data_IF_751898219314
#
_entry.id   IF_751898219314
#
_cell.length_a   1.000
_cell.length_b   1.000
_cell.length_c   1.000
_cell.angle_alpha   90.00
_cell.angle_beta   90.00
_cell.angle_gamma   90.00
#
_symmetry.space_group_name_H-M   'P 1'
#
loop_
_entity.id
_entity.type
_entity.pdbx_description
1 polymer ?
#
# COMPACT_ATOMS: atom_id res chain seq x y z
N UNK A 1 13.97 5.67 -5.56
CA UNK A 1 14.92 4.86 -6.51
C UNK A 1 16.48 4.89 -5.63
N UNK A 2 16.95 6.22 -5.31
CA UNK A 2 18.20 6.08 -5.05
C UNK A 2 18.59 5.46 -3.63
N UNK A 3 17.31 5.49 -2.23
CA UNK A 3 17.56 5.22 -1.68
C UNK A 3 17.96 2.82 -1.71
N UNK A 4 16.84 2.62 -2.69
CA UNK A 4 17.09 1.00 -2.85
C UNK A 4 18.15 0.73 -3.69
N UNK A 5 18.78 1.53 -4.55
CA UNK A 5 19.89 1.67 -4.93
C UNK A 5 21.39 1.44 -4.23
N UNK A 6 21.28 2.24 -3.18
CA UNK A 6 22.05 2.18 -1.60
C UNK A 6 21.47 1.23 -0.44
N UNK A 7 20.63 0.92 -0.46
CA UNK A 7 20.26 -0.70 0.23
C UNK A 7 20.54 -0.39 1.58
N UNK A 8 20.13 0.96 2.13
CA UNK A 8 19.91 1.32 3.27
C UNK A 8 18.76 1.85 3.73
N UNK A 9 18.45 2.41 4.72
CA UNK A 9 17.08 2.90 5.32
C UNK A 9 17.48 4.23 4.99
N UNK A 10 15.86 4.73 4.97
CA UNK A 10 15.89 6.29 4.30
C UNK A 10 16.04 7.34 6.13
N UNK A 11 16.71 8.18 6.16
CA UNK A 11 16.63 9.28 6.81
C UNK A 11 15.79 9.99 7.28
N UNK A 12 15.41 10.73 8.45
CA UNK A 12 14.30 11.32 9.10
C UNK A 12 13.69 12.39 8.08
N UNK A 13 14.40 12.94 7.24
CA UNK A 13 13.90 14.18 6.71
C UNK A 13 13.48 13.26 5.11
N UNK A 14 14.47 12.26 4.78
CA UNK A 14 14.14 11.63 3.70
C UNK A 14 12.26 10.58 3.87
N UNK A 15 12.27 10.36 5.11
CA UNK A 15 10.81 9.71 5.47
C UNK A 15 9.82 10.97 5.27
N UNK A 16 10.22 11.95 5.83
CA UNK A 16 8.98 13.27 5.27
C UNK A 16 8.89 13.76 4.24
N UNK A 17 9.84 13.25 3.24
CA UNK A 17 9.84 13.47 1.92
C UNK A 17 8.90 12.30 1.20
N UNK A 18 9.07 10.68 1.54
CA UNK A 18 8.50 9.82 1.03
C UNK A 18 7.06 9.92 1.47
N UNK A 19 7.02 10.22 3.08
CA UNK A 19 5.37 10.63 3.69
C UNK A 19 4.71 11.13 2.40
N UNK A 20 5.26 12.01 1.86
CA UNK A 20 4.24 13.40 0.96
C UNK A 20 3.59 12.24 -0.52
N UNK A 21 4.15 11.32 -0.50
CA UNK A 21 3.53 10.50 -1.78
C UNK A 21 2.00 10.22 -1.06
N UNK A 22 1.33 10.42 -2.45
CA UNK A 22 0.18 9.83 -1.87
C UNK A 22 -0.25 8.88 -3.03
N UNK A 23 0.57 8.27 -3.65
CA UNK A 23 0.30 7.19 -4.77
C UNK A 23 -0.37 8.44 -6.02
N UNK A 24 -1.02 7.17 -6.98
CA UNK A 24 -1.00 7.69 -8.56
C UNK A 24 -2.88 8.29 -8.63
N UNK A 25 -3.54 8.63 -7.42
CA UNK A 25 -5.32 7.49 -7.52
C UNK A 25 -5.59 9.19 -8.19
N UNK A 26 -6.25 9.40 -8.78
CA UNK A 26 -6.88 10.96 -9.59
C UNK A 26 -5.79 11.95 -10.54
N UNK A 27 -4.60 11.36 -10.79
CA UNK A 27 -3.60 11.39 -11.33
C UNK A 27 -4.14 10.87 -13.09
N UNK A 28 -4.82 10.26 -13.91
CA UNK A 28 -5.16 9.94 -15.24
C UNK A 28 -4.50 10.92 -15.85
N UNK A 29 -4.98 12.10 -15.98
CA UNK A 29 -4.45 13.06 -16.93
C UNK A 29 -3.11 12.95 -16.76
N UNK A 30 -1.97 12.45 -16.56
CA UNK A 30 -0.82 12.49 -16.23
C UNK A 30 0.29 11.56 -17.25
N UNK A 31 -0.74 10.49 -17.20
CA UNK A 31 -0.46 8.98 -18.25
C UNK A 31 -1.33 9.18 -19.25
N UNK A 32 -2.05 10.50 -20.05
CA UNK A 32 -2.38 10.76 -20.76
C UNK A 32 -1.57 11.26 -21.88
N UNK A 33 -0.76 10.62 -23.26
CA UNK A 33 -0.22 11.12 -24.20
C UNK A 33 -0.66 12.31 -25.12
N UNK A 34 -2.24 12.31 -25.02
CA UNK A 34 -2.81 12.97 -25.53
C UNK A 34 -3.15 14.57 -25.05
N UNK A 35 -2.89 14.64 -23.40
CA UNK A 35 -2.99 15.62 -23.05
C UNK A 35 -2.47 17.04 -22.59
N UNK A 36 -2.92 17.75 -23.44
CA UNK A 36 -2.02 19.28 -24.02
C UNK A 36 -1.30 19.93 -22.80
N UNK A 37 -2.47 19.65 -21.52
CA UNK A 37 -1.87 20.81 -20.24
C UNK A 37 -1.19 20.32 -19.24
N UNK A 38 -0.64 18.05 -19.55
CA UNK A 38 -0.06 17.77 -18.91
C UNK A 38 1.14 17.01 -19.77
N UNK A 39 1.43 17.49 -20.63
CA UNK A 39 2.93 17.05 -21.29
C UNK A 39 4.23 16.79 -21.03
N UNK A 40 4.23 17.78 -19.31
CA UNK A 40 5.61 18.04 -19.19
C UNK A 40 5.58 16.95 -18.24
N UNK A 41 4.82 16.70 -17.34
CA UNK A 41 3.95 15.60 -16.28
C UNK A 41 4.43 13.88 -17.06
N UNK A 42 3.65 13.99 -18.43
CA UNK A 42 3.69 12.62 -18.86
C UNK A 42 5.46 12.32 -19.51
N UNK A 43 6.00 13.65 -19.78
CA UNK A 43 7.55 12.94 -20.35
C UNK A 43 8.16 13.29 -19.13
N UNK A 44 7.88 13.27 -18.07
CA UNK A 44 8.96 13.36 -16.92
C UNK A 44 8.85 11.75 -16.07
N UNK A 45 7.64 11.53 -16.15
CA UNK A 45 6.84 10.20 -15.75
C UNK A 45 7.63 8.81 -16.27
N UNK A 46 7.81 8.86 -18.20
CA UNK A 46 8.28 8.21 -18.93
C UNK A 46 10.07 7.79 -18.59
N UNK A 47 10.57 9.48 -18.42
CA UNK A 47 11.85 9.38 -18.00
C UNK A 47 12.43 8.80 -16.95
N UNK A 48 11.87 9.46 -15.28
CA UNK A 48 11.97 9.04 -14.15
C UNK A 48 11.54 7.44 -13.62
N UNK A 49 10.79 6.45 -14.29
CA UNK A 49 10.11 5.22 -14.05
C UNK A 49 10.52 4.35 -14.89
N UNK A 50 10.78 3.07 -14.69
CA UNK A 50 10.96 1.85 -15.65
C UNK A 50 9.68 1.51 -16.16
N UNK A 51 9.48 0.83 -17.93
CA UNK A 51 8.76 0.73 -18.17
C UNK A 51 7.15 -0.41 -17.44
N UNK A 52 7.50 -0.76 -16.49
CA UNK A 52 7.01 -1.94 -15.54
C UNK A 52 6.61 -0.74 -14.22
N UNK A 53 7.74 0.39 -14.15
CA UNK A 53 7.00 0.99 -12.67
C UNK A 53 5.62 1.85 -13.15
N UNK A 54 6.13 2.33 -14.70
CA UNK A 54 4.96 3.09 -15.51
C UNK A 54 3.66 2.16 -15.66
N UNK A 55 3.93 1.51 -16.14
CA UNK A 55 2.54 0.30 -16.41
C UNK A 55 1.87 0.00 -15.12
N UNK A 56 2.72 0.00 -13.88
CA UNK A 56 1.92 -0.62 -12.72
C UNK A 56 1.14 0.85 -11.98
N UNK A 57 2.03 1.88 -12.55
CA UNK A 57 1.41 3.36 -11.72
C UNK A 57 0.33 3.61 -12.35
N UNK A 58 0.26 3.59 -13.52
CA UNK A 58 -0.65 3.59 -14.55
C UNK A 58 -2.07 2.76 -14.61
N UNK A 59 -2.04 1.89 -14.08
CA UNK A 59 -2.92 0.64 -14.08
C UNK A 59 -3.53 1.52 -12.45
N UNK A 60 -2.88 1.45 -11.43
CA UNK A 60 -3.32 2.01 -9.81
C UNK A 60 -3.89 3.19 -10.22
N UNK A 61 -4.32 4.23 -10.90
CA UNK A 61 -4.88 5.65 -11.12
C UNK A 61 -6.55 5.30 -10.53
N UNK A 62 -6.76 4.47 -10.96
CA UNK A 62 -8.53 4.28 -10.81
C UNK A 62 -8.84 3.31 -9.23
N UNK A 63 -7.46 3.14 -8.80
CA UNK A 63 -7.95 2.21 -7.62
C UNK A 63 -7.23 2.67 -6.33
N UNK A 64 -6.25 3.48 -6.79
CA UNK A 64 -5.70 4.12 -5.59
C UNK A 64 -6.53 5.04 -4.69
N UNK A 65 -6.89 4.70 -3.90
CA UNK A 65 -7.88 5.19 -2.95
C UNK A 65 -7.52 4.92 -1.82
N UNK A 66 -6.80 6.14 -1.19
CA UNK A 66 -6.48 6.05 0.27
C UNK A 66 -7.30 6.47 0.92
N UNK A 67 -7.59 5.77 2.67
CA UNK A 67 -8.33 5.44 3.54
C UNK A 67 -8.08 7.08 4.11
N UNK A 68 -8.71 8.06 4.58
CA UNK A 68 -8.58 9.04 5.31
C UNK A 68 -8.13 8.72 6.90
N UNK A 69 -7.25 9.98 7.49
CA UNK A 69 -7.18 9.60 8.59
C UNK A 69 -8.48 9.43 9.66
N UNK A 70 -9.58 10.19 9.66
CA UNK A 70 -10.81 9.80 10.33
C UNK A 70 -11.21 8.41 10.37
N UNK A 71 -11.42 7.92 9.36
CA UNK A 71 -11.82 6.48 8.83
C UNK A 71 -11.01 5.49 9.43
N UNK A 72 -9.70 5.77 9.40
CA UNK A 72 -8.96 4.34 9.93
C UNK A 72 -8.48 4.88 11.46
N UNK A 73 -8.56 5.78 12.00
CA UNK A 73 -9.05 6.41 13.74
C UNK A 73 -10.28 5.57 14.35
N UNK A 74 -11.20 5.53 13.64
CA UNK A 74 -12.51 4.84 13.89
C UNK A 74 -12.48 3.37 13.80
N UNK A 75 -12.14 3.35 12.61
CA UNK A 75 -11.55 1.30 12.75
C UNK A 75 -10.48 1.08 13.95
N UNK A 76 -9.68 1.53 13.80
CA UNK A 76 -8.85 1.23 15.19
C UNK A 76 -9.78 1.78 16.76
N UNK A 77 -10.06 2.83 16.61
CA UNK A 77 -11.68 2.62 17.88
C UNK A 77 -12.22 1.22 17.96
N UNK A 78 -12.76 0.78 17.10
CA UNK A 78 -13.90 -0.61 17.06
C UNK A 78 -12.38 -1.63 17.16
N UNK A 79 -11.46 -1.84 16.67
CA UNK A 79 -10.33 -2.60 17.25
C UNK A 79 -10.13 -3.15 18.93
N UNK A 80 -10.09 -1.32 19.20
CA UNK A 80 -9.67 -1.33 20.61
C UNK A 80 -11.06 -1.62 21.24
N UNK A 81 -12.15 -1.49 20.99
CA UNK A 81 -13.43 -1.86 22.05
C UNK A 81 -13.65 -3.62 21.78
N UNK A 82 -13.36 -4.32 20.34
CA UNK A 82 -13.06 -5.41 20.48
C UNK A 82 -11.91 -6.26 21.39
N UNK A 83 -11.02 -5.60 22.03
CA UNK A 83 -9.86 -5.90 22.71
C UNK A 83 -8.60 -6.03 22.39
N UNK A 84 -8.65 -5.24 21.47
CA UNK A 84 -6.93 -5.35 20.41
C UNK A 84 -6.28 -4.78 21.37
N UNK A 85 -5.10 -5.21 21.34
CA UNK A 85 -4.04 -4.17 22.30
C UNK A 85 -2.79 -4.65 21.33
N UNK A 86 -1.43 -4.37 21.78
CA UNK A 86 -0.18 -4.28 21.74
C UNK A 86 0.10 -5.70 21.25
N UNK A 87 0.76 -6.52 20.97
CA UNK A 87 1.51 -7.80 20.85
C UNK A 87 1.11 -8.80 19.71
N UNK A 88 -0.05 -7.98 19.07
CA UNK A 88 -0.86 -8.56 17.97
C UNK A 88 0.51 -8.99 16.57
N UNK A 89 0.11 -10.03 15.97
CA UNK A 89 0.40 -9.75 14.29
C UNK A 89 -0.85 -9.18 13.08
N UNK A 90 -0.51 -7.99 12.96
CA UNK A 90 -1.29 -7.22 11.77
C UNK A 90 -1.20 -7.43 10.68
N UNK A 91 -2.16 -7.68 10.19
CA UNK A 91 -1.63 -7.79 8.53
C UNK A 91 -3.26 -6.71 7.69
N UNK A 92 -2.51 -5.50 6.92
CA UNK A 92 -2.48 -4.75 5.93
C UNK A 92 -2.30 -5.64 4.99
N UNK A 93 -3.31 -6.17 3.50
CA UNK A 93 -3.14 -6.80 2.37
C UNK A 93 -3.47 -5.78 0.90
N UNK A 94 -3.63 -4.81 1.66
CA UNK A 94 -3.61 -4.06 0.10
C UNK A 94 -2.83 -2.57 1.02
N UNK A 95 -1.72 -2.24 1.39
CA UNK A 95 -1.04 -1.57 2.32
C UNK A 95 -0.98 -0.69 1.68
N UNK A 96 -0.77 0.37 0.58
CA UNK A 96 -0.92 1.41 -0.47
C UNK A 96 0.75 1.85 0.41
N UNK A 97 0.59 3.26 0.39
CA UNK A 97 1.54 3.95 1.45
C UNK A 97 2.01 3.21 3.11
N UNK A 98 0.93 2.11 3.69
CA UNK A 98 0.80 1.79 5.18
C UNK A 98 -0.35 3.18 5.74
N UNK A 99 -1.06 3.81 5.21
CA UNK A 99 -1.84 4.58 6.04
C UNK A 99 -2.16 4.07 7.83
N UNK A 100 -2.81 3.08 7.04
CA UNK A 100 -2.89 2.30 8.44
C UNK A 100 -1.47 1.90 9.71
N UNK A 101 -0.45 2.18 9.79
CA UNK A 101 0.61 1.52 9.66
C UNK A 101 0.77 3.00 10.47
N UNK A 102 1.16 4.15 9.99
CA UNK A 102 1.05 5.41 10.08
C UNK A 102 0.03 6.15 11.50
N UNK A 103 -1.14 5.91 11.08
CA UNK A 103 -2.20 6.28 12.04
C UNK A 103 -2.48 5.71 12.94
N UNK A 104 -2.14 4.26 13.57
CA UNK A 104 -2.10 3.03 14.84
C UNK A 104 -2.13 3.81 15.84
N UNK A 105 -3.36 3.42 17.04
CA UNK A 105 -2.86 4.09 18.09
C UNK A 105 -2.09 3.24 18.82
N UNK A 106 -1.31 4.00 19.41
CA UNK A 106 -0.01 3.48 20.38
C UNK A 106 -0.32 2.52 21.23
N UNK A 107 -1.46 2.23 22.00
CA UNK A 107 -1.47 0.97 22.32
C UNK A 107 -1.82 0.11 21.41
N UNK A 108 -1.87 0.01 20.37
CA UNK A 108 -2.23 -1.27 19.86
C UNK A 108 -1.00 -1.57 18.84
N UNK A 109 -0.20 -0.30 18.31
CA UNK A 109 1.01 -0.32 18.16
C UNK A 109 1.83 -0.81 19.12
N UNK A 110 2.29 -0.88 20.00
CA UNK A 110 3.19 -1.57 21.18
C UNK A 110 3.47 -3.10 20.70
N UNK A 111 4.76 -2.76 20.66
CA UNK A 111 5.66 -4.38 20.03
C UNK A 111 4.40 -5.28 19.00
N UNK A 112 3.32 -4.50 18.22
CA UNK A 112 2.56 -5.35 17.19
C UNK A 112 3.79 -5.49 16.36
N UNK A 113 3.09 -6.62 15.38
CA UNK A 113 4.79 -7.23 14.30
C UNK A 113 3.55 -6.45 13.24
N UNK A 114 4.28 -5.80 12.28
CA UNK A 114 2.95 -5.33 10.96
C UNK A 114 4.03 -6.20 10.07
N UNK A 115 2.69 -6.69 9.20
CA UNK A 115 2.75 -7.41 7.81
C UNK A 115 1.79 -6.89 6.88
N UNK A 116 2.64 -6.30 6.05
CA UNK A 116 1.79 -5.38 4.58
C UNK A 116 1.86 -6.07 3.08
N UNK A 117 1.05 -5.59 2.16
CA UNK A 117 1.04 -6.67 0.74
C UNK A 117 0.74 -5.38 0.05
N UNK A 118 1.54 -5.08 -0.79
CA UNK A 118 1.74 -3.87 -2.00
C UNK A 118 1.51 -4.67 -3.54
N UNK A 119 0.55 -4.15 -4.15
CA UNK A 119 0.89 -4.82 -5.54
C UNK A 119 1.91 -3.68 -6.47
N UNK A 120 1.61 -2.25 -5.93
CA UNK A 120 2.61 -1.26 -6.91
C UNK A 120 4.25 -1.50 -6.35
N UNK A 121 5.03 -1.49 -7.21
CA UNK A 121 6.47 -2.27 -6.85
C UNK A 121 6.56 -0.71 -6.01
N UNK A 122 6.33 0.78 -7.04
CA UNK A 122 6.77 1.99 -6.19
C UNK A 122 6.42 2.35 -4.99
N UNK A 123 5.15 2.33 -4.71
CA UNK A 123 4.31 2.26 -3.52
C UNK A 123 4.73 1.37 -2.95
N UNK A 124 5.02 0.45 -3.14
CA UNK A 124 5.81 -0.64 -1.52
C UNK A 124 6.86 -0.47 -1.28
N UNK A 125 7.66 -0.33 -2.22
CA UNK A 125 9.22 0.44 -2.04
C UNK A 125 8.97 1.24 -1.32
N UNK A 126 8.15 2.30 -1.47
CA UNK A 126 7.73 3.78 -0.07
C UNK A 126 7.68 3.11 1.00
N UNK A 127 6.37 2.42 0.73
CA UNK A 127 5.88 1.66 2.02
C UNK A 127 7.38 1.18 2.84
N UNK A 128 8.09 0.42 2.73
CA UNK A 128 9.44 -0.60 2.84
C UNK A 128 10.36 0.86 3.63
N UNK A 129 10.62 1.51 3.34
CA UNK A 129 11.27 2.56 3.50
C UNK A 129 10.51 3.61 4.65
N UNK A 130 9.44 3.96 4.72
CA UNK A 130 8.53 4.14 5.83
C UNK A 130 8.66 2.94 6.73
N UNK A 131 8.40 2.16 6.68
CA UNK A 131 7.94 0.86 7.97
C UNK A 131 9.17 0.08 7.71
N UNK A 132 10.45 0.33 8.13
CA UNK A 132 11.63 -0.84 8.19
C UNK A 132 11.95 -1.69 8.77
N UNK A 133 10.68 -2.17 10.36
CA UNK A 133 10.23 -3.19 11.09
C UNK A 133 9.51 -3.59 10.59
N UNK A 134 8.60 -3.36 9.53
CA UNK A 134 7.11 -4.11 8.65
C UNK A 134 7.78 -4.98 7.85
N UNK A 135 7.15 -6.61 7.58
CA UNK A 135 7.50 -7.28 7.11
C UNK A 135 6.33 -6.97 5.57
N UNK A 136 7.22 -6.04 4.43
CA UNK A 136 6.22 -5.75 3.62
C UNK A 136 6.58 -6.64 2.11
N UNK A 137 5.44 -7.34 1.90
CA UNK A 137 5.75 -8.18 0.70
C UNK A 137 5.21 -7.31 -0.64
N UNK A 138 6.08 -6.86 -1.78
CA UNK A 138 5.76 -6.21 -3.13
C UNK A 138 5.48 -7.61 -4.21
N UNK A 139 4.14 -7.61 -4.50
CA UNK A 139 3.08 -8.87 -5.02
C UNK A 139 1.88 -8.72 -4.97
N UNK A 140 1.08 -9.21 -5.87
CA UNK A 140 -0.46 -9.56 -5.41
C UNK A 140 -0.46 -10.69 -4.16
N UNK A 141 -1.63 -10.27 -3.71
CA UNK A 141 -2.48 -10.57 -2.41
C UNK A 141 -2.43 -12.69 -2.39
N UNK A 142 -3.13 -12.92 -3.92
CA UNK A 142 -3.30 -14.06 -4.38
C UNK A 142 -1.72 -14.75 -4.56
N UNK A 143 -0.53 -14.32 -4.29
CA UNK A 143 0.65 -15.22 -4.13
C UNK A 143 1.63 -15.15 -3.40
N UNK A 144 0.95 -14.77 -1.79
CA UNK A 144 1.43 -14.87 -0.67
C UNK A 144 0.81 -16.20 -0.55
N UNK A 145 2.23 -16.95 0.50
CA UNK A 145 1.78 -17.95 1.32
C UNK A 145 1.94 -18.03 2.41
N UNK A 146 0.93 -17.37 2.73
CA UNK A 146 0.34 -17.48 4.56
C UNK A 146 -0.10 -18.15 4.75
N UNK A 147 0.57 -18.83 6.27
CA UNK A 147 -0.84 -20.02 6.83
C UNK A 147 -1.89 -19.78 7.51
N UNK A 148 -2.80 -20.28 7.52
CA UNK A 148 -4.12 -20.40 8.19
C UNK A 148 -3.87 -19.79 9.51
N UNK A 149 -4.49 -18.76 10.41
CA UNK A 149 -4.67 -18.23 11.55
C UNK A 149 -3.37 -17.58 11.94
N UNK A 150 -2.38 -17.19 10.73
CA UNK A 150 -1.41 -16.21 11.31
C UNK A 150 -1.23 -15.27 11.64
N UNK A 151 -2.79 -14.12 11.69
CA UNK A 151 -2.84 -12.89 11.71
C UNK A 151 -3.90 -13.02 13.22
N UNK A 152 -3.40 -12.08 14.43
CA UNK A 152 -4.68 -11.93 15.57
C UNK A 152 -5.71 -10.57 14.61
N UNK A 153 -4.83 -10.28 13.70
CA UNK A 153 -5.90 -9.17 13.46
C UNK A 153 -5.39 -8.76 11.58
N UNK A 154 -6.38 -8.72 10.61
CA UNK A 154 -6.28 -8.13 9.03
C UNK A 154 -7.80 -6.51 9.18
N UNK A 155 -7.13 -5.71 9.09
CA UNK A 155 -7.20 -4.58 8.40
C UNK A 155 -6.79 -3.66 7.07
N UNK A 156 -7.79 -3.24 6.48
CA UNK A 156 -7.34 -2.29 5.05
C UNK A 156 -9.12 -2.49 4.64
N UNK A 157 -8.49 -1.41 3.68
CA UNK A 157 -9.41 -0.48 2.72
C UNK A 157 -9.40 -1.46 1.19
N UNK A 158 -9.83 -2.61 0.78
CA UNK A 158 -9.38 -3.47 -0.07
C UNK A 158 -9.48 -2.38 -1.61
N UNK A 159 -9.01 -2.68 -2.69
CA UNK A 159 -9.48 -2.15 -3.71
C UNK A 159 -10.80 -2.35 -4.03
N UNK A 160 -11.54 -1.72 -4.53
CA UNK A 160 -13.06 -2.29 -5.28
C UNK A 160 -13.53 -1.34 -6.67
N UNK A 161 -14.11 -2.72 -7.47
CA UNK A 161 -14.32 -2.30 -8.68
C UNK A 161 -14.76 -3.24 -9.20
N UNK A 162 -14.75 -3.53 -11.08
CA UNK A 162 -15.55 -4.26 -11.97
C UNK A 162 -14.66 -5.20 -11.99
N UNK A 163 -13.42 -5.69 -11.45
CA UNK A 163 -12.29 -6.62 -12.04
C UNK A 163 -12.35 -7.85 -10.47
N UNK A 164 -11.89 -9.17 -11.03
CA UNK A 164 -11.71 -10.23 -10.60
C UNK A 164 -10.28 -10.86 -10.30
N UNK A 165 -9.55 -10.91 -9.08
CA UNK A 165 -8.14 -11.62 -9.41
C UNK A 165 -8.37 -13.19 -9.25
N UNK A 166 -8.21 -14.03 -10.44
CA UNK A 166 -7.89 -15.54 -10.15
C UNK A 166 -7.44 -16.12 -9.13
N UNK A 167 -8.41 -16.66 -8.24
CA UNK A 167 -7.06 -17.42 -7.31
C UNK A 167 -8.24 -19.08 -7.16
N UNK A 168 -7.17 -19.92 -7.67
CA UNK A 168 -7.34 -21.38 -7.36
C UNK A 168 -8.19 -22.00 -6.21
N UNK A 169 -7.17 -21.56 -5.31
CA UNK A 169 -8.63 -21.94 -4.33
C UNK A 169 -9.94 -21.20 -3.49
N UNK A 170 -9.59 -19.99 -3.93
CA UNK A 170 -11.17 -19.76 -3.78
C UNK A 170 -12.18 -19.72 -4.76
N UNK A 171 -11.80 -20.01 -6.17
CA UNK A 171 -12.33 -20.42 -8.03
C UNK A 171 -14.00 -20.41 -7.55
N UNK A 172 -14.14 -21.24 -6.19
CA UNK A 172 -15.78 -21.29 -6.50
C UNK A 172 -16.44 -19.85 -6.00
N UNK A 173 -15.87 -19.14 -5.14
CA UNK A 173 -15.98 -18.22 -4.45
C UNK A 173 -16.25 -16.96 -5.53
N UNK A 174 -15.35 -17.08 -6.62
CA UNK A 174 -14.82 -15.73 -7.76
C UNK A 174 -16.73 -15.26 -8.17
N UNK A 175 -17.45 -14.50 -7.99
CA UNK A 175 -18.61 -14.16 -8.56
C UNK A 175 -18.31 -13.52 -9.66
N UNK A 176 -17.50 -12.78 -9.81
CA UNK A 176 -17.14 -11.91 -11.05
C UNK A 176 -15.77 -11.64 -11.99
#
# INVERSE_FOLDING_TARGET
QKLYREDRDATPEERKTLAKYVGWGGLANAFDEHNENWQKEYAELKELLSADEYEAAKGSVLNAHYTSKDVIDGMYEALHRFGVRGNNKILEPALGTGNFFGFMHKDIAENARLYGVELDPLTGKIASKLYPNANIQIKGFEQTTFTNDTFDVVVSNVPFGAYSVYDSEYARHNFY
#
